data_IF_755780962125
#
_entry.id   IF_755780962125
#
_cell.length_a   1.000
_cell.length_b   1.000
_cell.length_c   1.000
_cell.angle_alpha   90.00
_cell.angle_beta   90.00
_cell.angle_gamma   90.00
#
_symmetry.space_group_name_H-M   'P 1'
#
loop_
_entity.id
_entity.type
_entity.pdbx_description
1 polymer ?
#
# COMPACT_ATOMS: atom_id res chain seq x y z
N UNK A 1 -16.22 21.03 -2.41
CA UNK A 1 -17.03 20.38 -3.30
C UNK A 1 -16.33 20.97 -5.06
N UNK A 2 -15.76 19.84 -5.60
CA UNK A 2 -15.17 19.56 -6.82
C UNK A 2 -16.65 19.80 -7.46
N UNK A 3 -17.05 21.54 -8.02
CA UNK A 3 -17.97 21.45 -9.01
C UNK A 3 -16.67 21.30 -10.57
N UNK A 4 -17.14 20.15 -10.74
CA UNK A 4 -17.05 20.02 -12.58
C UNK A 4 -17.96 20.78 -13.10
N UNK A 5 -17.44 21.85 -14.04
CA UNK A 5 -18.49 23.02 -14.81
C UNK A 5 -19.32 21.71 -15.36
N UNK A 6 -20.66 22.33 -15.43
CA UNK A 6 -21.87 21.49 -16.12
C UNK A 6 -21.69 21.86 -17.77
N UNK A 7 -20.78 21.16 -18.70
CA UNK A 7 -21.24 21.09 -19.62
C UNK A 7 -22.42 19.36 -19.76
N UNK A 8 -23.42 20.35 -20.65
CA UNK A 8 -24.61 19.45 -20.70
C UNK A 8 -23.86 17.96 -20.58
N UNK A 9 -23.99 16.64 -19.86
CA UNK A 9 -23.69 15.54 -20.18
C UNK A 9 -23.62 14.67 -21.51
N UNK A 10 -22.75 13.95 -21.54
CA UNK A 10 -22.84 12.67 -21.83
C UNK A 10 -23.11 11.37 -20.73
N UNK A 11 -23.47 10.68 -21.09
CA UNK A 11 -23.63 9.38 -19.63
C UNK A 11 -22.58 9.25 -19.04
N UNK A 12 -21.21 9.30 -19.91
CA UNK A 12 -19.83 9.22 -18.73
C UNK A 12 -19.66 10.15 -18.35
N UNK A 13 -19.90 11.19 -18.39
CA UNK A 13 -19.82 12.56 -17.14
C UNK A 13 -20.51 12.39 -16.69
N UNK A 14 -22.06 11.81 -16.46
CA UNK A 14 -22.77 11.56 -15.13
C UNK A 14 -22.13 10.42 -14.58
N UNK A 15 -21.87 9.01 -15.19
CA UNK A 15 -20.93 7.96 -14.05
C UNK A 15 -19.60 8.14 -13.97
N UNK A 16 -18.88 8.99 -14.32
CA UNK A 16 -17.50 9.80 -13.04
C UNK A 16 -18.00 10.71 -11.92
N UNK A 17 -18.94 11.70 -12.52
CA UNK A 17 -19.80 12.23 -11.17
C UNK A 17 -20.28 11.51 -10.02
N UNK A 18 -21.09 9.96 -10.53
CA UNK A 18 -21.16 9.09 -9.66
C UNK A 18 -20.46 8.21 -8.67
N UNK A 19 -19.12 7.86 -9.57
CA UNK A 19 -17.96 7.59 -8.93
C UNK A 19 -16.99 7.99 -8.45
N UNK A 20 -17.04 9.67 -8.41
CA UNK A 20 -16.65 10.78 -7.30
C UNK A 20 -17.08 10.83 -6.01
N UNK A 21 -18.92 10.57 -6.16
CA UNK A 21 -19.30 11.29 -5.34
C UNK A 21 -19.37 10.21 -4.41
N UNK A 22 -19.45 8.52 -5.27
CA UNK A 22 -18.99 7.35 -3.91
C UNK A 22 -18.06 7.35 -2.99
N UNK A 23 -16.51 7.82 -4.05
CA UNK A 23 -15.75 7.61 -3.30
C UNK A 23 -15.43 9.10 -2.41
N UNK A 24 -15.97 9.91 -2.48
CA UNK A 24 -16.06 11.07 -1.18
C UNK A 24 -17.03 10.75 -0.18
N UNK A 25 -18.09 9.89 -0.43
CA UNK A 25 -18.91 9.41 0.38
C UNK A 25 -18.13 8.23 1.75
N UNK A 26 -17.23 7.56 1.01
CA UNK A 26 -16.42 6.15 1.06
C UNK A 26 -14.99 7.04 2.32
N UNK A 27 -14.99 8.00 1.71
CA UNK A 27 -13.28 8.94 2.29
C UNK A 27 -14.27 9.47 3.64
N UNK A 28 -15.46 9.72 3.64
CA UNK A 28 -16.16 10.50 4.88
C UNK A 28 -16.77 10.02 5.80
N UNK A 29 -16.51 8.63 5.78
CA UNK A 29 -17.07 8.04 6.99
C UNK A 29 -15.87 7.73 7.74
N UNK A 30 -14.07 6.96 6.58
CA UNK A 30 -13.05 7.60 7.55
C UNK A 30 -12.98 9.06 7.87
N UNK A 31 -13.90 8.99 9.33
CA UNK A 31 -12.89 10.37 10.14
C UNK A 31 -11.84 10.88 10.26
N UNK A 32 -11.12 11.54 9.12
CA UNK A 32 -9.95 11.99 9.16
C UNK A 32 -10.67 13.53 9.76
N UNK A 33 -10.02 13.41 11.05
CA UNK A 33 -10.16 14.49 11.84
C UNK A 33 -9.00 15.37 10.76
N UNK A 34 -10.00 16.69 11.09
CA UNK A 34 -9.06 17.91 10.28
C UNK A 34 -8.09 18.46 10.83
N UNK A 35 -7.73 17.85 12.30
CA UNK A 35 -6.63 18.45 13.30
C UNK A 35 -5.25 17.16 12.87
N UNK A 36 -5.46 16.00 12.19
CA UNK A 36 -4.31 14.92 11.75
C UNK A 36 -3.53 14.96 10.56
N UNK A 37 -2.30 15.74 10.46
CA UNK A 37 -2.06 15.58 9.47
C UNK A 37 -1.68 13.90 9.01
N UNK A 38 -2.07 13.63 7.79
CA UNK A 38 -2.20 12.48 7.40
C UNK A 38 -0.97 12.32 6.44
N UNK A 39 0.57 11.18 7.23
CA UNK A 39 1.39 11.06 6.74
C UNK A 39 1.72 9.49 6.38
N UNK A 40 2.23 9.31 5.25
CA UNK A 40 2.59 8.05 4.67
C UNK A 40 3.91 7.62 4.32
N UNK A 41 4.53 6.81 5.10
CA UNK A 41 6.15 6.15 5.01
C UNK A 41 6.42 5.28 4.53
N UNK A 42 7.29 5.41 3.10
CA UNK A 42 7.95 4.07 2.25
C UNK A 42 9.58 4.37 3.01
N UNK A 43 9.35 2.76 3.86
CA UNK A 43 10.46 2.70 4.59
C UNK A 43 11.55 1.41 3.80
N UNK A 44 12.39 1.47 3.13
CA UNK A 44 13.54 0.75 2.59
C UNK A 44 14.26 -0.64 3.60
N UNK A 45 13.66 -1.49 4.01
CA UNK A 45 14.13 -2.04 5.05
C UNK A 45 15.93 -2.62 4.69
N UNK A 46 16.39 -2.78 3.62
CA UNK A 46 17.53 -3.29 3.31
C UNK A 46 18.64 -1.87 3.43
N UNK A 47 17.99 -0.70 3.85
CA UNK A 47 18.98 0.77 4.26
C UNK A 47 18.75 1.36 5.85
N UNK A 48 16.92 1.21 5.90
CA UNK A 48 16.77 1.47 7.18
C UNK A 48 16.06 0.94 8.17
N UNK A 49 16.49 0.82 9.50
CA UNK A 49 15.67 0.15 10.45
C UNK A 49 14.38 0.75 10.65
N UNK A 50 12.85 0.27 10.73
CA UNK A 50 11.49 1.05 11.01
C UNK A 50 11.65 1.94 12.20
N UNK A 51 11.97 1.87 13.32
CA UNK A 51 11.69 2.81 14.14
C UNK A 51 12.73 4.58 13.93
N UNK A 52 13.21 4.22 12.65
CA UNK A 52 13.85 5.60 12.12
C UNK A 52 12.37 6.68 12.05
N UNK A 53 11.58 6.48 11.41
CA UNK A 53 10.13 6.78 11.79
C UNK A 53 10.28 7.58 12.64
N UNK A 54 10.39 7.42 13.99
CA UNK A 54 10.45 7.96 15.32
C UNK A 54 11.06 8.92 15.37
N UNK A 55 12.60 8.44 15.03
CA UNK A 55 13.54 9.79 14.95
C UNK A 55 13.20 10.68 13.98
N UNK A 56 13.00 10.35 12.88
CA UNK A 56 12.68 12.00 11.87
C UNK A 56 12.15 12.81 12.05
N UNK A 57 10.69 12.61 13.07
CA UNK A 57 9.67 13.11 13.76
C UNK A 57 9.53 13.82 14.43
N UNK A 58 10.86 13.61 15.47
CA UNK A 58 11.06 14.82 16.45
C UNK A 58 12.19 15.67 16.47
N UNK A 59 12.93 15.63 15.52
CA UNK A 59 14.04 16.40 15.27
C UNK A 59 13.88 17.36 14.21
N UNK A 60 12.99 17.08 13.78
CA UNK A 60 13.61 17.80 12.56
C UNK A 60 11.91 18.74 12.22
N UNK A 61 11.15 18.71 12.88
CA UNK A 61 9.96 19.71 12.72
C UNK A 61 10.23 20.98 13.61
N UNK A 62 10.75 22.28 13.00
CA UNK A 62 11.12 23.13 14.04
C UNK A 62 9.75 23.41 14.79
N UNK A 63 9.95 23.72 16.15
CA UNK A 63 8.50 23.98 16.85
C UNK A 63 7.90 25.12 15.80
N UNK A 64 8.53 26.05 15.11
CA UNK A 64 7.86 27.43 14.67
C UNK A 64 6.96 26.94 13.56
N UNK A 65 7.22 26.12 13.04
CA UNK A 65 6.74 25.98 11.67
C UNK A 65 4.96 25.13 11.88
N UNK A 66 5.26 24.18 12.47
CA UNK A 66 4.11 23.20 13.04
C UNK A 66 3.43 23.42 13.87
N UNK A 67 3.75 24.22 15.12
CA UNK A 67 3.13 24.29 16.49
C UNK A 67 1.77 24.78 16.16
N UNK A 68 1.28 25.58 15.36
CA UNK A 68 0.05 25.86 15.10
C UNK A 68 -1.02 24.48 14.06
N UNK A 69 -0.09 23.30 13.73
CA UNK A 69 -1.03 22.78 12.65
C UNK A 69 -1.24 21.35 13.64
N UNK A 70 -0.74 21.17 15.20
CA UNK A 70 -0.83 20.31 15.75
C UNK A 70 -1.25 20.11 16.94
N UNK A 71 -2.56 20.06 17.28
CA UNK A 71 -3.31 19.75 18.39
C UNK A 71 -2.35 19.02 19.78
N UNK A 72 -1.61 19.27 20.77
CA UNK A 72 -1.08 18.88 21.28
C UNK A 72 -1.82 17.59 21.71
N UNK A 73 -1.60 16.24 21.61
CA UNK A 73 -2.19 14.99 22.55
C UNK A 73 -2.02 15.29 23.89
N UNK A 74 -3.05 15.00 24.86
CA UNK A 74 -2.59 14.96 26.21
C UNK A 74 -1.23 13.99 26.94
N UNK A 75 -0.54 12.99 26.33
CA UNK A 75 0.43 12.64 26.61
C UNK A 75 1.71 13.30 25.84
N UNK A 76 1.56 14.51 25.32
CA UNK A 76 2.57 15.16 24.43
C UNK A 76 3.45 14.36 23.34
N UNK A 77 3.08 13.25 23.56
CA UNK A 77 3.57 12.59 21.84
C UNK A 77 3.14 13.06 20.82
N UNK A 78 3.61 13.90 19.95
CA UNK A 78 3.09 13.92 18.33
C UNK A 78 3.68 13.05 17.62
N UNK A 79 2.87 12.00 17.04
CA UNK A 79 3.09 11.03 15.91
C UNK A 79 2.93 11.72 14.41
N UNK A 80 3.83 11.90 13.91
CA UNK A 80 3.33 11.98 11.89
C UNK A 80 3.80 10.37 11.89
N UNK A 81 2.81 10.56 10.17
CA UNK A 81 3.18 9.28 9.79
C UNK A 81 2.31 8.15 10.43
N UNK A 82 0.81 8.58 9.57
CA UNK A 82 -0.45 7.47 10.56
C UNK A 82 0.15 6.15 9.78
N UNK A 83 0.79 6.19 8.56
CA UNK A 83 1.21 4.58 7.70
C UNK A 83 2.63 4.44 7.54
N UNK A 84 3.04 3.38 8.06
CA UNK A 84 4.08 2.82 7.48
C UNK A 84 4.11 1.77 6.94
N UNK A 85 4.93 1.73 5.31
CA UNK A 85 4.64 0.85 4.20
C UNK A 85 6.20 0.51 4.39
N UNK A 86 6.76 -0.88 4.55
CA UNK A 86 7.78 -1.48 4.39
C UNK A 86 8.33 -1.85 3.00
N UNK A 87 9.38 -1.27 2.22
CA UNK A 87 10.00 -1.35 1.39
C UNK A 87 11.09 -2.86 1.72
N UNK A 88 11.02 -3.93 0.61
CA UNK A 88 9.98 -4.19 -0.20
C UNK A 88 9.69 -5.42 -0.08
N UNK A 89 8.88 -5.99 -0.45
CA UNK A 89 8.41 -7.84 -0.57
C UNK A 89 8.09 -7.59 -1.62
N UNK A 90 8.36 -8.77 -2.78
CA UNK A 90 8.58 -8.95 -3.76
C UNK A 90 7.53 -10.14 -4.66
N UNK A 91 6.68 -9.30 -5.45
CA UNK A 91 5.70 -10.54 -6.23
C UNK A 91 7.30 -11.17 -7.14
N UNK A 92 7.90 -12.46 -7.12
CA UNK A 92 8.65 -13.33 -7.70
C UNK A 92 7.55 -14.32 -8.84
N UNK A 93 8.72 -14.47 -9.69
CA UNK A 93 8.29 -15.98 -10.16
C UNK A 93 9.17 -17.04 -10.18
N UNK A 94 8.14 -18.03 -10.27
CA UNK A 94 9.45 -19.91 -9.85
C UNK A 94 9.17 -19.89 -11.46
N UNK A 95 10.22 -20.10 -12.21
CA UNK A 95 10.05 -21.08 -13.27
C UNK A 95 9.97 -22.57 -13.44
N UNK A 96 10.44 -23.40 -12.47
CA UNK A 96 10.36 -24.31 -12.60
C UNK A 96 8.87 -25.08 -12.10
N UNK A 97 8.24 -24.21 -11.33
CA UNK A 97 6.61 -24.56 -10.79
C UNK A 97 5.62 -23.52 -11.07
N UNK A 98 6.04 -22.89 -12.08
CA UNK A 98 5.24 -21.73 -12.61
C UNK A 98 4.16 -20.26 -12.00
N UNK A 99 4.77 -20.69 -10.02
CA UNK A 99 4.00 -20.09 -9.29
C UNK A 99 4.53 -18.74 -9.44
N UNK A 100 3.45 -17.87 -8.93
CA UNK A 100 4.09 -16.37 -8.23
C UNK A 100 4.13 -16.78 -6.73
N UNK A 101 5.38 -16.38 -6.24
CA UNK A 101 6.03 -16.05 -4.31
C UNK A 101 5.54 -14.80 -4.66
N UNK A 102 5.51 -14.77 -2.75
CA UNK A 102 5.77 -13.71 -1.73
C UNK A 102 7.54 -13.84 -1.27
N UNK A 103 8.36 -13.09 -2.09
CA UNK A 103 9.58 -13.27 -1.45
C UNK A 103 10.01 -11.76 -0.47
N UNK A 104 10.19 -12.13 0.64
CA UNK A 104 10.58 -11.24 1.56
C UNK A 104 12.03 -10.13 1.77
N UNK A 105 12.36 -11.28 0.90
CA UNK A 105 13.95 -10.47 1.56
C UNK A 105 15.16 -11.04 2.65
N UNK A 106 16.13 -10.66 2.58
CA UNK A 106 16.56 -11.50 3.83
C UNK A 106 16.18 -10.08 5.33
N UNK A 107 16.64 -9.26 4.55
CA UNK A 107 16.23 -7.63 5.37
C UNK A 107 15.01 -7.90 6.54
N UNK A 108 14.11 -7.81 5.15
CA UNK A 108 12.46 -7.60 5.46
C UNK A 108 11.87 -9.22 6.55
N UNK A 109 12.71 -10.13 6.48
CA UNK A 109 12.75 -11.19 7.00
C UNK A 109 13.54 -11.03 8.31
N UNK A 110 14.23 -10.52 8.75
CA UNK A 110 14.65 -9.70 10.09
C UNK A 110 14.25 -8.94 10.80
N UNK A 111 13.29 -8.08 10.41
CA UNK A 111 12.50 -7.12 10.46
C UNK A 111 11.69 -7.88 11.59
N UNK A 112 10.61 -8.79 10.57
CA UNK A 112 9.59 -9.34 10.73
C UNK A 112 9.95 -10.73 11.91
N UNK A 113 10.73 -11.32 11.98
CA UNK A 113 11.44 -12.02 12.69
C UNK A 113 11.87 -11.41 14.52
N UNK A 114 11.79 -10.29 14.34
CA UNK A 114 12.03 -9.35 15.56
C UNK A 114 11.14 -8.35 15.48
N UNK A 115 9.69 -8.46 15.50
CA UNK A 115 8.92 -7.47 15.24
C UNK A 115 8.26 -6.53 16.89
N UNK A 116 8.62 -7.28 17.97
CA UNK A 116 8.58 -6.43 19.05
C UNK A 116 9.27 -5.60 19.43
N UNK A 117 10.74 -5.65 18.46
CA UNK A 117 11.96 -4.89 18.42
C UNK A 117 11.42 -3.27 17.73
N UNK A 118 10.74 -3.87 16.56
CA UNK A 118 10.90 -2.89 14.87
C UNK A 118 9.63 -2.15 14.57
N UNK A 119 8.57 -3.23 15.28
CA UNK A 119 7.23 -3.66 14.62
C UNK A 119 6.03 -2.93 15.56
N UNK A 120 6.03 -3.38 16.73
CA UNK A 120 5.52 -3.42 17.20
C UNK A 120 5.21 -1.56 18.61
N UNK A 121 6.29 -1.06 18.46
CA UNK A 121 6.62 -0.19 19.25
C UNK A 121 6.25 1.30 17.92
N UNK A 122 5.66 0.99 16.73
CA UNK A 122 5.21 1.65 15.57
C UNK A 122 3.62 1.91 16.42
N UNK A 123 3.61 0.68 16.10
CA UNK A 123 2.03 -0.13 16.03
C UNK A 123 1.50 0.69 17.29
N UNK A 124 2.11 -0.06 18.45
CA UNK A 124 1.64 0.91 19.80
C UNK A 124 1.51 2.19 19.81
N UNK A 125 2.34 2.99 19.04
CA UNK A 125 2.12 4.68 18.91
C UNK A 125 0.45 4.65 17.86
N UNK A 126 0.21 3.78 17.29
CA UNK A 126 -1.32 4.31 16.81
C UNK A 126 -0.82 3.94 15.20
N UNK A 127 0.49 3.87 15.08
CA UNK A 127 0.28 3.97 13.60
C UNK A 127 0.44 2.21 12.80
N UNK A 128 -0.32 2.34 11.36
CA UNK A 128 -0.61 0.71 10.33
C UNK A 128 0.84 0.66 10.26
N UNK A 129 1.09 -0.38 10.16
CA UNK A 129 2.04 -1.09 9.31
C UNK A 129 2.29 -2.15 8.66
N UNK A 130 2.15 -1.62 7.22
CA UNK A 130 1.80 -2.69 6.17
C UNK A 130 3.32 -2.93 5.11
N UNK A 131 3.19 -3.93 4.81
CA UNK A 131 4.19 -4.51 3.85
C UNK A 131 3.96 -4.00 2.58
N UNK A 132 4.95 -3.08 1.59
CA UNK A 132 4.48 -2.67 0.19
C UNK A 132 5.11 -3.91 -1.03
N UNK A 133 4.08 -4.19 -1.58
CA UNK A 133 4.56 -4.84 -2.55
C UNK A 133 5.18 -4.26 -3.82
N UNK A 134 6.02 -4.78 -4.69
CA UNK A 134 6.54 -4.74 -5.77
C UNK A 134 6.77 -5.30 -6.69
N UNK A 135 6.84 -5.41 -8.03
CA UNK A 135 7.74 -6.26 -9.08
C UNK A 135 8.98 -6.98 -8.76
N UNK A 136 9.18 -8.59 -9.15
CA UNK A 136 10.30 -8.99 -8.66
C UNK A 136 11.67 -8.76 -9.92
N UNK A 137 11.11 -8.20 -11.00
CA UNK A 137 12.11 -7.79 -12.17
C UNK A 137 11.67 -9.05 -13.29
N UNK A 138 11.08 -9.81 -12.35
CA UNK A 138 10.64 -11.68 -13.89
C UNK A 138 10.18 -11.48 -14.70
N UNK A 139 9.29 -10.17 -15.09
CA UNK A 139 8.21 -10.64 -15.83
C UNK A 139 6.58 -10.66 -15.60
N UNK A 140 6.72 -11.54 -14.17
CA UNK A 140 5.91 -11.18 -13.76
C UNK A 140 5.05 -9.87 -12.62
N UNK A 141 3.74 -9.60 -12.74
CA UNK A 141 3.67 -8.58 -11.84
C UNK A 141 1.97 -8.47 -11.65
N UNK A 142 1.46 -7.55 -10.95
CA UNK A 142 -0.02 -7.72 -10.63
C UNK A 142 -1.00 -7.41 -11.72
N UNK A 143 -0.77 -7.31 -12.84
CA UNK A 143 -1.35 -7.22 -14.38
C UNK A 143 -1.41 -8.32 -14.96
N UNK A 144 -0.07 -9.39 -14.87
CA UNK A 144 -0.59 -10.27 -15.57
C UNK A 144 -0.56 -12.15 -15.04
N UNK A 145 -0.84 -11.93 -13.56
CA UNK A 145 -1.28 -12.89 -13.07
C UNK A 145 -2.56 -13.74 -13.74
N UNK A 146 -2.06 -15.06 -13.72
CA UNK A 146 -3.34 -16.26 -13.73
C UNK A 146 -3.95 -16.67 -11.88
N UNK A 147 -5.40 -16.85 -12.71
CA UNK A 147 -6.01 -16.91 -11.66
C UNK A 147 -5.12 -17.99 -10.74
N UNK A 148 -4.82 -19.13 -11.09
CA UNK A 148 -4.31 -20.12 -10.40
C UNK A 148 -2.92 -19.10 -9.40
N UNK A 149 -2.33 -18.39 -10.19
CA UNK A 149 -1.29 -17.46 -9.40
C UNK A 149 -2.14 -16.33 -8.52
N UNK A 150 -3.14 -16.26 -8.43
CA UNK A 150 -3.72 -14.72 -7.70
C UNK A 150 -4.01 -15.69 -6.59
N UNK A 151 -4.83 -16.72 -6.72
CA UNK A 151 -5.02 -17.79 -5.37
C UNK A 151 -3.84 -18.43 -4.15
N UNK A 152 -2.80 -18.30 -5.34
CA UNK A 152 -1.53 -18.97 -4.42
C UNK A 152 -0.47 -17.79 -3.90
N UNK A 153 -0.66 -16.60 -4.54
CA UNK A 153 -0.21 -15.77 -4.02
C UNK A 153 -0.53 -14.91 -2.76
N UNK A 154 -2.42 -14.82 -3.15
CA UNK A 154 -3.23 -14.62 -2.10
C UNK A 154 -2.93 -14.83 -0.51
N UNK A 155 -2.69 -16.79 -0.85
CA UNK A 155 -2.67 -17.32 0.39
C UNK A 155 -1.01 -17.34 1.15
N UNK A 156 -0.05 -16.74 0.37
CA UNK A 156 1.36 -16.17 1.40
C UNK A 156 1.40 -14.90 1.46
N UNK A 157 0.21 -13.98 0.87
CA UNK A 157 0.34 -12.58 1.44
C UNK A 157 -0.50 -12.58 3.13
N UNK A 158 -1.55 -13.04 3.09
CA UNK A 158 -2.71 -13.72 3.89
C UNK A 158 -1.47 -14.77 5.27
N UNK A 159 -0.93 -15.02 4.78
CA UNK A 159 0.00 -15.69 5.73
C UNK A 159 0.71 -14.72 6.37
N UNK A 160 1.87 -13.86 5.81
CA UNK A 160 2.49 -13.17 6.28
C UNK A 160 1.68 -12.07 7.11
N UNK A 161 0.51 -11.61 6.52
CA UNK A 161 -0.15 -10.81 7.08
C UNK A 161 -0.72 -10.81 9.02
N UNK A 162 -1.14 -12.61 8.89
CA UNK A 162 -1.67 -12.66 9.89
C UNK A 162 -0.65 -13.31 11.00
N UNK A 163 0.79 -13.92 10.70
CA UNK A 163 1.37 -14.43 11.26
C UNK A 163 1.99 -13.06 11.98
N UNK A 164 2.28 -12.37 10.80
CA UNK A 164 2.94 -10.70 12.02
C UNK A 164 2.41 -9.71 12.49
N UNK A 165 0.80 -10.14 12.78
CA UNK A 165 -0.04 -9.17 12.71
C UNK A 165 0.10 -7.63 12.26
N UNK A 166 0.37 -7.77 10.58
CA UNK A 166 0.82 -6.09 10.00
C UNK A 166 -0.83 -5.83 9.66
N UNK A 167 -1.29 -4.68 9.59
CA UNK A 167 -1.69 -3.62 9.89
C UNK A 167 -2.80 -3.97 8.09
N UNK A 168 -1.55 -4.13 7.30
CA UNK A 168 -2.02 -4.36 5.71
C UNK A 168 -1.14 -4.29 4.77
N UNK A 169 -1.22 -4.05 3.55
CA UNK A 169 -0.84 -4.17 2.24
C UNK A 169 -0.93 -3.04 1.51
N UNK A 170 0.77 -2.60 1.22
CA UNK A 170 0.39 -1.25 -0.26
C UNK A 170 0.79 -1.72 -1.41
N UNK A 171 -0.09 -1.53 -2.31
CA UNK A 171 0.73 -2.13 -3.92
C UNK A 171 0.97 -0.83 -4.42
N UNK A 172 2.31 -1.54 -4.97
CA UNK A 172 3.12 -0.46 -5.74
C UNK A 172 3.92 -1.15 -7.07
N UNK A 173 2.89 -1.02 -8.08
CA UNK A 173 3.23 -1.66 -9.43
C UNK A 173 4.63 -0.72 -10.02
N UNK A 174 5.58 -1.31 -9.75
CA UNK A 174 6.99 -1.11 -10.10
C UNK A 174 8.10 -2.34 -10.52
N UNK A 175 8.90 -2.52 -11.03
CA UNK A 175 10.04 -3.10 -10.99
C UNK A 175 9.43 -4.55 -11.33
N UNK A 176 8.36 -4.76 -12.34
CA UNK A 176 7.93 -5.82 -12.62
C UNK A 176 8.33 -6.67 -13.79
N UNK A 177 9.15 -5.74 -15.02
CA UNK A 177 9.67 -5.76 -15.98
C UNK A 177 8.59 -6.77 -17.06
N UNK A 178 7.40 -6.18 -16.83
CA UNK A 178 6.60 -6.83 -18.04
C UNK A 178 7.07 -7.04 -19.61
N UNK A 179 6.60 -7.94 -20.09
CA UNK A 179 6.77 -8.19 -21.54
C UNK A 179 7.98 -9.07 -21.40
N UNK A 180 8.18 -9.71 -20.60
CA UNK A 180 9.37 -10.79 -20.96
C UNK A 180 9.04 -12.16 -21.66
N UNK A 181 9.89 -12.25 -22.74
CA UNK A 181 9.38 -13.60 -23.28
C UNK A 181 8.85 -14.92 -22.48
N UNK A 182 7.87 -15.50 -22.93
CA UNK A 182 7.14 -16.62 -21.70
C UNK A 182 6.47 -16.12 -20.69
N UNK A 183 6.29 -14.76 -20.54
CA UNK A 183 5.77 -14.50 -19.33
C UNK A 183 3.97 -14.01 -19.91
N UNK A 184 2.83 -14.04 -18.81
CA UNK A 184 1.50 -13.80 -19.89
C UNK A 184 1.54 -12.30 -19.89
N UNK A 185 0.91 -11.76 -21.11
CA UNK A 185 0.34 -10.41 -21.32
C UNK A 185 0.06 -10.13 -20.55
N UNK A 186 0.40 -8.24 -20.40
CA UNK A 186 -0.49 -7.37 -19.38
C UNK A 186 -1.70 -7.52 -19.44
N UNK A 187 -2.88 -7.14 -18.53
CA UNK A 187 -3.98 -7.26 -19.19
C UNK A 187 -5.01 -6.44 -18.13
N UNK A 188 -5.99 -6.20 -18.46
CA UNK A 188 -6.68 -5.15 -17.51
C UNK A 188 -7.46 -5.98 -16.27
N UNK A 189 -7.54 -7.05 -16.02
CA UNK A 189 -8.50 -7.96 -15.11
C UNK A 189 -7.73 -8.39 -14.01
N UNK A 190 -6.28 -8.94 -13.85
CA UNK A 190 -5.42 -9.44 -13.25
C UNK A 190 -4.98 -9.00 -12.31
N UNK A 191 -5.06 -7.49 -12.21
CA UNK A 191 -5.08 -6.62 -10.79
C UNK A 191 -6.14 -6.25 -10.01
N UNK A 192 -7.00 -5.89 -10.36
CA UNK A 192 -8.65 -5.44 -9.77
C UNK A 192 -8.97 -7.02 -9.10
N UNK A 193 -8.85 -8.32 -10.00
CA UNK A 193 -9.26 -9.48 -9.46
C UNK A 193 -8.04 -9.77 -7.93
N UNK A 194 -6.76 -9.45 -8.20
CA UNK A 194 -5.90 -9.87 -6.93
C UNK A 194 -5.96 -8.89 -5.99
N UNK A 195 -6.61 -7.56 -5.99
CA UNK A 195 -7.19 -6.74 -5.09
C UNK A 195 -8.13 -7.09 -4.76
N UNK A 196 -9.13 -7.77 -5.30
CA UNK A 196 -10.37 -8.32 -4.72
C UNK A 196 -10.29 -9.43 -3.94
N UNK A 197 -9.51 -10.23 -4.52
CA UNK A 197 -9.18 -11.58 -3.76
C UNK A 197 -8.49 -11.14 -2.40
N UNK A 198 -7.48 -10.29 -2.26
CA UNK A 198 -6.86 -9.91 -1.57
C UNK A 198 -8.12 -9.47 -0.21
N UNK A 199 -8.62 -8.75 -0.53
CA UNK A 199 -10.21 -8.21 0.53
C UNK A 199 -10.95 -8.95 0.89
N UNK A 200 -11.25 -10.20 0.38
CA UNK A 200 -11.67 -11.49 0.42
C UNK A 200 -11.04 -12.53 1.68
N UNK A 201 -9.99 -12.14 1.18
CA UNK A 201 -9.17 -12.59 2.17
C UNK A 201 -8.67 -12.43 3.34
N UNK A 202 -8.38 -11.29 3.60
CA UNK A 202 -8.19 -9.88 4.95
C UNK A 202 -8.88 -9.59 5.59
N UNK A 203 -10.17 -9.73 5.10
CA UNK A 203 -11.49 -8.68 5.66
C UNK A 203 -11.59 -7.56 5.42
N UNK A 204 -12.04 -6.41 6.31
CA UNK A 204 -12.29 -4.96 6.24
C UNK A 204 -11.31 -4.32 7.13
N UNK A 205 -10.42 -4.99 7.97
CA UNK A 205 -10.24 -4.20 8.73
C UNK A 205 -8.79 -4.20 8.71
N UNK A 206 -8.19 -4.75 7.64
CA UNK A 206 -6.88 -4.85 6.98
C UNK A 206 -6.60 -3.43 6.10
N UNK A 207 -5.43 -2.40 6.07
CA UNK A 207 -5.36 -1.49 4.98
C UNK A 207 -5.00 -2.38 3.69
N UNK A 208 -5.50 -1.77 2.73
CA UNK A 208 -5.39 -2.10 1.07
C UNK A 208 -4.83 -0.75 0.50
N UNK A 209 -3.89 -0.65 0.02
CA UNK A 209 -3.34 0.86 -0.27
C UNK A 209 -2.70 0.92 -1.72
N UNK A 210 -2.74 1.58 -2.32
CA UNK A 210 -1.82 1.79 -3.64
C UNK A 210 -1.28 3.37 -4.01
N UNK A 211 0.04 2.52 -4.58
CA UNK A 211 0.76 3.89 -4.83
C UNK A 211 0.55 4.55 -5.85
N UNK A 212 0.36 5.29 -6.06
CA UNK A 212 0.01 5.67 -7.81
C UNK A 212 0.89 6.89 -7.90
N UNK A 213 1.28 6.92 -9.33
CA UNK A 213 2.28 7.93 -9.90
C UNK A 213 1.84 8.85 -10.86
N UNK A 214 2.26 10.16 -10.54
CA UNK A 214 1.98 11.07 -11.43
C UNK A 214 1.89 10.92 -13.50
N UNK A 215 2.67 9.84 -13.19
CA UNK A 215 2.66 9.41 -14.97
C UNK A 215 2.53 7.55 -14.80
N UNK A 216 1.31 7.20 -15.13
CA UNK A 216 1.21 5.94 -14.50
C UNK A 216 2.13 5.17 -15.60
N UNK A 217 2.87 3.65 -15.27
CA UNK A 217 3.38 3.66 -15.78
C UNK A 217 3.17 2.30 -16.85
N UNK A 218 1.88 1.84 -16.17
CA UNK A 218 1.05 0.60 -17.31
C UNK A 218 0.23 1.18 -18.33
N UNK A 219 -0.35 1.12 -19.00
CA UNK A 219 -1.51 1.49 -20.01
C UNK A 219 -2.84 1.10 -19.65
N UNK A 220 -2.79 0.36 -18.61
CA UNK A 220 -3.96 -0.61 -17.98
C UNK A 220 -4.85 0.53 -17.31
N UNK A 221 -3.94 1.52 -16.54
CA UNK A 221 -4.76 2.62 -15.61
C UNK A 221 -5.06 3.76 -16.35
N UNK A 222 -5.18 3.24 -17.40
CA UNK A 222 -5.77 4.60 -18.32
C UNK A 222 -6.88 3.99 -19.64
N UNK A 223 -7.42 2.93 -19.06
CA UNK A 223 -8.45 2.44 -19.93
C UNK A 223 -9.37 2.14 -18.58
#
# INVERSE_FOLDING_TARGET
PLTVAEEAGTEEHQTINYLISIRARQLGEYKLNADQVFAVFYLDTEKYQPLLVDEYLMSKLDANTWENAWSEREDGLRTIGNIVNLNKVVLDYDAETGRALLNLGNDMRYVLDHIDKYIRPLQDKGRKVCICLEGGGTGLGFCNLTDAQIVDFVAQVKTVITEYALDGVNFWDRNAAYGKEGMPAMNTTSYPKLIKALREALGTEKLLTVTVYEEPTATFWNT
#
